data_IF_536342361281
#
_entry.id   IF_536342361281
#
_cell.length_a   1.000
_cell.length_b   1.000
_cell.length_c   1.000
_cell.angle_alpha   90.00
_cell.angle_beta   90.00
_cell.angle_gamma   90.00
#
_symmetry.space_group_name_H-M   'P 1'
#
loop_
_entity.id
_entity.type
_entity.pdbx_description
1 polymer ?
#
# COMPACT_ATOMS: atom_id res chain seq x y z
N UNK A 1 7.32 13.33 30.23
CA UNK A 1 6.25 12.17 29.63
C UNK A 1 7.18 11.02 29.02
N UNK A 2 6.22 10.08 28.46
CA UNK A 2 6.87 8.81 28.21
C UNK A 2 7.88 8.91 26.99
N UNK A 3 7.17 9.71 25.97
CA UNK A 3 7.82 9.76 24.74
C UNK A 3 8.91 10.19 25.06
N UNK A 4 9.42 11.09 25.61
CA UNK A 4 10.36 12.32 26.10
C UNK A 4 11.79 11.08 26.45
N UNK A 5 10.76 9.84 27.71
CA UNK A 5 12.11 9.01 27.84
C UNK A 5 12.57 8.39 27.14
N UNK A 6 11.04 8.10 25.78
CA UNK A 6 12.21 7.21 24.55
C UNK A 6 12.77 7.50 24.01
N UNK A 7 12.38 9.02 23.56
CA UNK A 7 13.36 9.92 22.65
C UNK A 7 14.68 9.94 23.40
N UNK A 8 14.40 10.01 24.68
CA UNK A 8 16.00 10.19 25.27
C UNK A 8 16.99 8.89 25.34
N UNK A 9 16.30 7.70 25.40
CA UNK A 9 16.47 6.54 24.98
C UNK A 9 17.44 5.83 23.70
N UNK A 10 16.32 6.44 22.69
CA UNK A 10 17.10 6.72 21.59
C UNK A 10 18.39 7.32 21.18
N UNK A 11 18.25 8.69 21.84
CA UNK A 11 19.27 9.73 21.54
C UNK A 11 20.77 8.69 22.44
N UNK A 12 20.76 8.03 23.49
CA UNK A 12 21.72 7.43 24.49
C UNK A 12 21.89 6.07 23.62
N UNK A 13 21.57 5.68 22.82
CA UNK A 13 22.01 4.84 21.60
C UNK A 13 20.82 2.60 22.85
N UNK A 14 20.07 2.93 23.56
CA UNK A 14 19.69 2.26 24.12
C UNK A 14 18.39 0.99 23.46
N UNK A 15 17.54 2.06 22.78
CA UNK A 15 16.55 1.83 21.64
C UNK A 15 17.00 2.36 20.30
N UNK A 16 16.70 1.64 19.15
CA UNK A 16 16.60 2.13 17.96
C UNK A 16 15.14 3.17 17.60
N UNK A 17 15.51 3.58 16.34
CA UNK A 17 15.06 4.43 15.94
C UNK A 17 13.30 3.78 15.42
N UNK A 18 13.63 2.14 14.88
CA UNK A 18 12.16 1.42 14.76
C UNK A 18 11.68 1.18 16.01
N UNK A 19 12.11 0.44 16.81
CA UNK A 19 11.69 0.19 18.20
C UNK A 19 10.50 1.56 18.63
N UNK A 20 11.50 3.04 18.58
CA UNK A 20 11.05 3.78 19.56
C UNK A 20 9.51 4.36 18.04
N UNK A 21 9.46 4.05 16.62
CA UNK A 21 8.58 3.94 15.78
C UNK A 21 7.09 3.09 16.09
N UNK A 22 7.52 1.76 16.59
CA UNK A 22 6.49 0.79 16.50
C UNK A 22 6.11 1.15 18.02
N UNK A 23 6.80 1.55 19.03
CA UNK A 23 5.89 1.54 20.29
C UNK A 23 4.85 2.89 20.45
N UNK A 24 5.39 3.90 19.68
CA UNK A 24 4.43 5.20 19.01
C UNK A 24 3.16 4.62 18.35
N UNK A 25 3.43 3.60 17.63
CA UNK A 25 2.39 2.89 17.28
C UNK A 25 1.44 2.43 17.69
N UNK A 26 1.44 1.20 18.71
CA UNK A 26 1.16 0.69 19.85
C UNK A 26 -0.10 1.79 20.78
N UNK A 27 0.78 2.86 20.89
CA UNK A 27 -0.32 4.23 21.47
C UNK A 27 -1.31 4.52 20.65
N UNK A 28 -0.61 4.54 19.14
CA UNK A 28 -1.56 5.53 17.95
C UNK A 28 -2.98 4.03 17.80
N UNK A 29 -2.90 3.02 17.97
CA UNK A 29 -3.56 1.77 17.75
C UNK A 29 -4.72 1.91 18.67
N UNK A 30 -4.46 2.50 19.93
CA UNK A 30 -6.10 3.02 21.08
C UNK A 30 -6.77 3.93 20.65
N UNK A 31 -6.30 4.70 20.13
CA UNK A 31 -6.45 5.95 19.13
C UNK A 31 -7.56 5.78 17.94
N UNK A 32 -6.95 5.02 17.10
CA UNK A 32 -7.71 5.30 15.43
C UNK A 32 -8.45 4.20 15.13
N UNK A 33 -9.41 4.49 14.78
CA UNK A 33 -10.83 3.72 14.35
C UNK A 33 -10.55 2.99 12.96
N UNK A 34 -11.10 2.48 12.90
CA UNK A 34 -11.24 1.42 11.83
C UNK A 34 -11.79 2.17 10.15
N UNK A 35 -12.36 3.27 10.84
CA UNK A 35 -12.87 4.00 9.69
C UNK A 35 -11.53 4.86 8.78
N UNK A 36 -10.59 4.88 10.02
CA UNK A 36 -9.00 5.63 9.42
C UNK A 36 -8.25 4.88 8.48
N UNK A 37 -8.64 3.39 8.64
CA UNK A 37 -7.81 3.12 7.99
C UNK A 37 -8.16 1.74 6.83
N UNK A 38 -9.58 1.70 7.43
CA UNK A 38 -10.45 0.42 6.04
C UNK A 38 -10.06 0.66 4.62
N UNK A 39 -9.71 -0.03 3.86
CA UNK A 39 -10.30 -0.02 2.40
C UNK A 39 -11.80 0.08 2.27
N UNK A 40 -12.07 1.35 0.97
CA UNK A 40 -13.34 2.10 1.02
C UNK A 40 -14.10 1.34 -0.12
N UNK A 41 -15.58 1.03 0.42
CA UNK A 41 -16.10 0.18 -0.27
C UNK A 41 -16.00 -0.06 -2.16
N UNK A 42 -15.93 1.25 -2.48
CA UNK A 42 -15.37 1.43 -4.07
C UNK A 42 -14.42 0.68 -4.44
N UNK A 43 -12.90 0.29 -3.92
CA UNK A 43 -11.92 0.02 -4.11
C UNK A 43 -11.26 -1.27 -3.52
N UNK A 44 -12.96 -2.18 -2.71
CA UNK A 44 -12.73 -3.27 -2.32
C UNK A 44 -12.93 -4.29 -3.19
N UNK A 45 -11.91 -5.36 -3.69
CA UNK A 45 -12.19 -6.93 -4.41
C UNK A 45 -13.31 -7.57 -3.91
N UNK A 46 -13.88 -7.45 -4.84
CA UNK A 46 -15.46 -8.35 -4.19
C UNK A 46 -15.61 -9.48 -5.36
N UNK A 47 -15.86 -10.88 -5.29
CA UNK A 47 -16.10 -11.79 -6.07
C UNK A 47 -17.58 -11.80 -6.41
N UNK A 48 -18.29 -11.92 -7.29
CA UNK A 48 -20.04 -12.02 -7.13
C UNK A 48 -19.67 -13.56 -7.45
N UNK A 49 -20.96 -13.93 -6.52
CA UNK A 49 -21.13 -15.26 -6.89
C UNK A 49 -21.63 -16.34 -8.08
N UNK A 50 -22.02 -15.37 -8.69
CA UNK A 50 -23.02 -15.52 -10.53
C UNK A 50 -21.78 -15.42 -11.70
N UNK A 51 -20.73 -14.74 -10.79
CA UNK A 51 -19.68 -14.82 -12.13
C UNK A 51 -19.03 -16.43 -12.23
N UNK A 52 -18.82 -16.41 -13.74
CA UNK A 52 -18.06 -17.84 -14.52
C UNK A 52 -17.02 -17.87 -13.20
N UNK A 53 -16.55 -19.01 -13.21
CA UNK A 53 -15.72 -19.65 -12.38
C UNK A 53 -14.07 -19.45 -12.73
N UNK A 54 -14.03 -19.48 -14.00
CA UNK A 54 -12.84 -18.87 -14.69
C UNK A 54 -12.57 -17.63 -14.87
N UNK A 55 -13.51 -16.99 -14.65
CA UNK A 55 -13.68 -15.51 -14.30
C UNK A 55 -12.86 -15.24 -12.84
N UNK A 56 -14.05 -16.00 -12.06
CA UNK A 56 -13.04 -15.80 -10.58
C UNK A 56 -11.88 -15.99 -10.19
N UNK A 57 -11.17 -17.54 -10.93
CA UNK A 57 -10.18 -17.97 -10.84
C UNK A 57 -9.05 -16.83 -11.48
N UNK A 58 -8.80 -16.30 -12.45
CA UNK A 58 -8.37 -15.42 -12.88
C UNK A 58 -8.49 -14.24 -12.21
N UNK A 59 -9.37 -13.36 -11.38
CA UNK A 59 -9.56 -12.40 -10.61
C UNK A 59 -9.11 -12.39 -9.53
N UNK A 60 -9.47 -14.03 -8.93
CA UNK A 60 -8.36 -14.15 -7.71
C UNK A 60 -6.84 -14.05 -8.09
N UNK A 61 -6.29 -15.03 -8.91
CA UNK A 61 -4.37 -15.16 -9.59
C UNK A 61 -4.13 -13.97 -9.47
N UNK A 62 -4.68 -12.68 -10.31
CA UNK A 62 -4.12 -11.66 -10.48
C UNK A 62 -3.94 -10.63 -9.78
N UNK A 63 -5.07 -10.77 -8.83
CA UNK A 63 -5.50 -9.65 -7.19
C UNK A 63 -4.15 -9.42 -6.61
N UNK A 64 -3.43 -11.16 -6.31
CA UNK A 64 -2.49 -10.78 -4.91
C UNK A 64 -3.17 -11.22 -3.94
N UNK A 65 -4.40 -11.07 -3.60
CA UNK A 65 -5.16 -10.87 -2.31
C UNK A 65 -4.85 -12.76 -1.91
N UNK A 66 -5.62 -12.71 -0.92
CA UNK A 66 -6.00 -14.14 -0.08
C UNK A 66 -7.31 -14.61 0.18
N UNK A 67 -7.93 -13.59 0.55
CA UNK A 67 -9.15 -13.36 0.86
C UNK A 67 -10.07 -12.29 0.44
N UNK A 68 -10.91 -13.02 -0.19
CA UNK A 68 -12.34 -11.71 -0.96
C UNK A 68 -13.84 -12.01 -0.39
N UNK A 69 -14.57 -10.97 0.00
CA UNK A 69 -15.88 -10.91 0.45
C UNK A 69 -16.56 -11.16 -1.11
N UNK A 70 -17.82 -12.17 -0.78
CA UNK A 70 -18.13 -12.75 -1.63
C UNK A 70 -19.61 -12.20 -2.04
N UNK A 71 -20.43 -11.11 -2.54
CA UNK A 71 -21.69 -10.72 -2.96
C UNK A 71 -22.47 -11.88 -3.94
N UNK A 72 -23.96 -11.80 -3.49
CA UNK A 72 -24.91 -12.37 -4.57
C UNK A 72 -25.28 -10.58 -5.53
N UNK A 73 -24.95 -10.11 -6.49
CA UNK A 73 -25.53 -9.25 -7.27
C UNK A 73 -25.21 -7.93 -6.48
N UNK A 74 -25.48 -7.68 -5.63
CA UNK A 74 -25.37 -5.93 -4.68
C UNK A 74 -24.22 -6.40 -3.92
N UNK A 75 -23.49 -5.27 -3.65
CA UNK A 75 -22.29 -4.82 -3.07
C UNK A 75 -22.64 -4.61 -1.73
N UNK A 76 -23.99 -4.70 -1.41
CA UNK A 76 -24.28 -4.37 0.24
C UNK A 76 -24.42 -5.94 0.85
N UNK A 77 -24.86 -6.38 -0.24
CA UNK A 77 -25.03 -8.53 0.36
C UNK A 77 -23.98 -9.04 0.09
N UNK A 78 -22.88 -8.83 1.34
CA UNK A 78 -22.09 -9.68 1.10
C UNK A 78 -22.47 -11.20 2.33
N UNK A 79 -22.25 -12.26 1.24
CA UNK A 79 -22.77 -13.39 1.62
C UNK A 79 -21.59 -14.02 2.09
N UNK A 80 -20.44 -13.88 2.19
CA UNK A 80 -19.33 -14.92 2.82
C UNK A 80 -18.32 -14.16 2.39
N UNK A 81 -17.11 -14.98 2.81
CA UNK A 81 -15.65 -14.80 2.38
C UNK A 81 -15.17 -16.01 1.93
N UNK A 82 -14.36 -15.80 0.57
CA UNK A 82 -13.94 -17.08 -0.02
C UNK A 82 -12.33 -16.56 0.50
N UNK A 83 -11.83 -17.94 0.47
CA UNK A 83 -10.58 -17.83 0.40
C UNK A 83 -9.66 -18.36 -1.11
N UNK A 84 -8.64 -17.71 -1.72
CA UNK A 84 -7.92 -18.14 -2.39
C UNK A 84 -7.25 -19.44 -2.67
N UNK A 85 -6.58 -19.93 -1.53
CA UNK A 85 -5.88 -21.31 -1.43
C UNK A 85 -7.10 -22.17 -1.82
N UNK A 86 -8.52 -21.97 -1.26
CA UNK A 86 -9.78 -23.18 -0.90
C UNK A 86 -10.08 -23.05 -2.48
N UNK A 87 -10.29 -22.24 -3.31
CA UNK A 87 -10.65 -22.21 -4.60
C UNK A 87 -9.62 -22.94 -5.25
N UNK A 88 -8.25 -22.53 -5.28
CA UNK A 88 -7.11 -23.02 -6.32
C UNK A 88 -6.77 -24.50 -5.47
N UNK A 89 -7.67 -24.90 -4.43
CA UNK A 89 -6.88 -26.58 -4.03
C UNK A 89 -8.12 -27.10 -4.90
N UNK A 90 -9.33 -26.66 -5.27
CA UNK A 90 -10.27 -27.60 -5.41
C UNK A 90 -10.71 -26.96 -6.91
N UNK A 91 -10.05 -26.46 -7.76
CA UNK A 91 -9.88 -26.04 -9.20
C UNK A 91 -8.95 -27.04 -9.51
N UNK A 92 -7.66 -27.48 -9.22
CA UNK A 92 -6.74 -28.34 -9.27
C UNK A 92 -7.45 -29.84 -9.03
N UNK A 93 -8.58 -30.47 -8.93
CA UNK A 93 -8.72 -31.58 -7.97
C UNK A 93 -10.11 -32.10 -8.78
N UNK A 94 -10.58 -31.15 -9.21
CA UNK A 94 -12.27 -31.51 -10.36
C UNK A 94 -12.10 -31.05 -11.25
N UNK A 95 -12.64 -31.48 -12.88
CA UNK A 95 -12.96 -30.59 -13.69
C UNK A 95 -13.65 -30.16 -13.33
N UNK A 96 -14.14 -28.67 -13.88
CA UNK A 96 -14.63 -27.28 -13.21
C UNK A 96 -16.17 -27.38 -13.68
N UNK A 97 -16.70 -28.42 -13.82
CA UNK A 97 -17.96 -28.36 -14.18
C UNK A 97 -19.12 -28.67 -12.63
N UNK A 98 -18.51 -28.73 -11.88
CA UNK A 98 -19.48 -28.89 -10.75
C UNK A 98 -18.64 -28.17 -8.98
N UNK A 99 -18.26 -26.98 -9.40
CA UNK A 99 -17.60 -26.20 -8.13
C UNK A 99 -19.10 -25.54 -7.72
N UNK A 100 -18.94 -26.14 -6.48
CA UNK A 100 -20.02 -24.95 -5.83
C UNK A 100 -19.40 -24.13 -5.03
N UNK A 101 -18.98 -23.02 -5.06
CA UNK A 101 -18.85 -22.03 -4.51
C UNK A 101 -19.38 -21.92 -3.28
N UNK A 102 -20.52 -21.56 -2.81
CA UNK A 102 -21.47 -21.33 -1.31
C UNK A 102 -20.62 -22.90 -0.41
N UNK A 103 -20.43 -23.93 -0.87
CA UNK A 103 -19.23 -24.47 0.25
C UNK A 103 -18.01 -24.23 0.51
N UNK A 104 -17.67 -23.00 -0.11
CA UNK A 104 -16.13 -22.42 0.13
C UNK A 104 -16.08 -21.42 0.79
N UNK A 105 -17.90 -20.95 1.00
CA UNK A 105 -17.98 -19.39 1.95
C UNK A 105 -17.81 -19.98 3.05
N UNK A 106 -16.97 -19.03 3.98
CA UNK A 106 -17.31 -19.08 5.56
C UNK A 106 -18.00 -17.52 5.49
N UNK A 107 -18.24 -17.82 7.02
CA UNK A 107 -19.12 -16.53 7.36
C UNK A 107 -18.30 -15.60 7.42
N UNK A 108 -19.17 -14.35 7.08
CA UNK A 108 -18.39 -12.75 6.91
C UNK A 108 -19.04 -12.33 8.45
N UNK A 109 -17.10 -11.39 9.03
CA UNK A 109 -17.61 -10.85 10.06
C UNK A 109 -18.11 -9.47 9.95
N UNK A 110 -18.94 -9.02 10.40
CA UNK A 110 -18.98 -7.34 10.26
C UNK A 110 -18.89 -6.53 11.75
N UNK A 111 -18.21 -5.31 11.36
CA UNK A 111 -18.13 -4.67 12.44
C UNK A 111 -18.58 -3.01 11.90
N UNK A 112 -19.03 -2.41 13.63
CA UNK A 112 -19.18 -1.05 12.96
C UNK A 112 -17.52 -0.10 12.61
N UNK A 113 -17.58 1.05 11.61
CA UNK A 113 -16.54 1.47 11.25
C UNK A 113 -15.92 2.83 12.52
N UNK A 114 -16.57 2.97 13.35
CA UNK A 114 -16.12 3.47 14.75
C UNK A 114 -15.51 2.33 15.92
N UNK A 115 -15.47 1.19 15.67
CA UNK A 115 -14.10 0.24 16.46
C UNK A 115 -13.33 0.81 16.50
N UNK A 116 -12.67 0.83 17.69
CA UNK A 116 -11.15 1.19 17.68
C UNK A 116 -10.02 -0.34 17.50
N UNK A 117 -9.02 0.35 16.68
CA UNK A 117 -8.40 -0.97 16.13
C UNK A 117 -7.47 -1.82 17.26
N UNK A 118 -7.27 -1.55 18.64
CA UNK A 118 -6.54 -2.39 19.73
C UNK A 118 -8.27 -3.49 19.72
N UNK A 119 -9.38 -3.05 19.77
CA UNK A 119 -10.10 -3.90 20.15
C UNK A 119 -10.88 -5.31 18.57
N UNK A 120 -9.97 -4.33 17.67
CA UNK A 120 -10.71 -5.22 16.31
C UNK A 120 -8.98 -6.31 16.48
N UNK A 121 -8.22 -5.82 16.78
CA UNK A 121 -6.99 -6.49 16.66
C UNK A 121 -6.93 -8.23 17.98
N UNK A 122 -7.65 -7.59 18.80
CA UNK A 122 -8.13 -8.76 20.11
C UNK A 122 -9.02 -9.65 19.32
N UNK A 123 -10.18 -9.13 18.71
CA UNK A 123 -11.10 -9.97 17.76
C UNK A 123 -10.28 -10.87 16.77
N UNK A 124 -9.19 -9.92 16.16
CA UNK A 124 -8.57 -11.07 15.23
C UNK A 124 -7.90 -12.15 15.71
N UNK A 125 -7.15 -11.71 16.68
CA UNK A 125 -6.21 -12.71 17.49
C UNK A 125 -7.45 -14.09 17.73
N UNK A 126 -8.26 -13.66 18.53
CA UNK A 126 -9.16 -14.59 19.74
C UNK A 126 -10.28 -15.44 18.63
N UNK A 127 -10.76 -14.78 17.47
CA UNK A 127 -11.79 -15.46 16.30
C UNK A 127 -10.69 -16.09 15.31
N UNK A 128 -10.05 -15.76 15.35
CA UNK A 128 -8.46 -16.45 13.94
C UNK A 128 -9.06 -15.86 12.51
N UNK A 129 -10.15 -14.43 12.69
CA UNK A 129 -10.13 -14.06 11.45
C UNK A 129 -9.07 -13.52 11.08
N UNK A 130 -8.98 -12.79 9.92
CA UNK A 130 -8.00 -11.95 9.30
C UNK A 130 -8.40 -11.01 8.43
N UNK A 131 -9.76 -10.64 8.16
CA UNK A 131 -11.01 -9.93 7.33
C UNK A 131 -11.78 -9.67 7.79
N UNK A 132 -12.65 -8.56 7.81
CA UNK A 132 -13.76 -8.17 8.63
C UNK A 132 -14.44 -7.32 7.65
N UNK A 133 -15.78 -7.25 7.55
CA UNK A 133 -16.88 -5.80 6.58
C UNK A 133 -17.11 -4.81 7.51
N UNK A 134 -16.76 -3.71 7.06
CA UNK A 134 -17.07 -2.17 7.78
C UNK A 134 -18.57 -2.10 7.38
N UNK A 135 -19.25 -1.51 8.05
CA UNK A 135 -20.96 -1.02 7.66
C UNK A 135 -21.13 0.08 8.61
N UNK A 136 -21.68 1.11 8.28
CA UNK A 136 -22.49 2.00 8.50
C UNK A 136 -23.21 2.04 9.53
N UNK A 137 -23.30 2.79 10.47
CA UNK A 137 -24.81 3.22 11.22
C UNK A 137 -26.37 2.80 10.79
N UNK A 138 -26.28 2.90 9.35
CA UNK A 138 -27.76 2.10 8.81
C UNK A 138 -27.61 0.62 8.51
N UNK A 139 -26.36 -0.12 8.71
CA UNK A 139 -26.33 -1.20 8.07
C UNK A 139 -25.34 -1.66 7.09
N UNK A 140 -25.38 -0.10 5.85
CA UNK A 140 -24.69 -0.28 4.37
C UNK A 140 -23.07 -0.97 5.13
N UNK A 141 -22.68 -1.64 3.34
CA UNK A 141 -21.37 -1.91 3.69
C UNK A 141 -20.41 -0.56 3.39
N UNK A 142 -19.43 0.36 4.08
CA UNK A 142 -18.70 1.41 3.66
C UNK A 142 -17.41 0.61 3.56
N UNK A 143 -16.31 -0.35 3.51
CA UNK A 143 -15.33 -1.26 3.38
C UNK A 143 -15.27 -2.61 3.77
N UNK A 144 -14.05 -2.85 3.89
CA UNK A 144 -13.07 -3.77 4.49
C UNK A 144 -11.78 -3.66 5.42
N UNK A 145 -11.46 -4.59 6.40
CA UNK A 145 -10.44 -4.00 6.68
C UNK A 145 -9.77 -5.45 7.50
N UNK A 146 -8.49 -5.85 6.99
CA UNK A 146 -8.08 -6.72 7.29
C UNK A 146 -6.69 -6.76 8.47
N UNK A 147 -6.17 -8.21 9.50
CA UNK A 147 -5.52 -7.84 10.29
C UNK A 147 -4.01 -7.28 9.98
N UNK A 148 -3.98 -7.31 8.64
CA UNK A 148 -2.62 -6.86 8.28
C UNK A 148 -2.60 -5.75 8.12
N UNK A 149 -3.42 -4.63 8.08
CA UNK A 149 -4.00 -3.33 8.17
C UNK A 149 -3.68 -2.67 9.33
N UNK A 150 -4.03 -3.56 10.32
CA UNK A 150 -4.00 -3.21 11.77
C UNK A 150 -2.59 -3.53 12.13
N UNK A 151 -2.08 -4.31 11.87
CA UNK A 151 -0.27 -4.60 12.16
C UNK A 151 0.64 -3.17 11.53
N UNK A 152 0.23 -2.79 10.32
CA UNK A 152 0.71 -1.92 9.19
C UNK A 152 0.40 -0.56 10.54
N UNK A 153 -0.21 0.05 11.34
CA UNK A 153 -0.62 0.86 11.73
C UNK A 153 0.47 0.59 13.15
N UNK A 154 0.95 -0.39 13.11
CA UNK A 154 1.73 -0.84 14.72
C UNK A 154 3.34 -0.63 14.14
N UNK A 155 3.82 -1.24 12.93
CA UNK A 155 5.05 -1.52 12.68
C UNK A 155 5.24 -0.83 11.90
N UNK A 156 4.34 -0.06 10.85
CA UNK A 156 4.39 0.84 9.91
C UNK A 156 4.53 -0.02 8.50
N UNK A 157 5.09 0.17 8.01
CA UNK A 157 5.36 -0.65 6.57
C UNK A 157 6.59 -1.57 7.03
N UNK A 158 6.17 -2.69 7.06
CA UNK A 158 7.16 -3.65 6.80
C UNK A 158 7.57 -3.73 5.78
N UNK A 159 8.60 -3.58 5.34
CA UNK A 159 9.66 -3.74 4.19
C UNK A 159 9.79 -5.21 3.92
N UNK A 160 9.14 -6.04 3.14
CA UNK A 160 9.44 -7.16 2.76
C UNK A 160 10.97 -7.54 2.50
N UNK A 161 11.48 -8.50 3.35
CA UNK A 161 13.10 -8.91 2.74
C UNK A 161 12.72 -9.09 1.63
N UNK A 162 11.98 -9.10 0.66
CA UNK A 162 11.96 -9.26 -0.51
C UNK A 162 10.99 -8.40 -1.73
N UNK A 163 10.84 -7.08 -0.76
CA UNK A 163 10.68 -5.82 -1.32
C UNK A 163 12.38 -5.70 -1.48
N UNK A 164 13.10 -6.18 -2.37
CA UNK A 164 13.85 -5.65 -2.41
C UNK A 164 14.38 -4.04 -2.36
N UNK A 165 15.32 -4.35 -1.20
CA UNK A 165 16.35 -2.86 -1.10
C UNK A 165 15.45 -1.65 -1.17
N UNK A 166 15.30 -1.17 -0.53
CA UNK A 166 14.86 0.49 -0.58
C UNK A 166 15.29 0.71 -1.80
N UNK A 167 15.19 0.80 -3.33
CA UNK A 167 15.68 0.97 -4.17
C UNK A 167 16.02 2.43 -3.99
N UNK A 168 17.68 2.71 -3.28
CA UNK A 168 17.66 3.80 -3.05
C UNK A 168 16.89 5.31 -4.25
N UNK A 169 16.20 5.99 -3.57
CA UNK A 169 15.63 6.93 -4.90
C UNK A 169 16.46 7.09 -5.41
N UNK A 170 17.51 7.09 -5.61
CA UNK A 170 18.84 7.25 -6.25
C UNK A 170 19.86 6.21 -6.39
N UNK A 171 20.08 5.67 -7.85
CA UNK A 171 20.89 4.43 -8.16
C UNK A 171 22.00 4.87 -8.77
N UNK A 172 22.80 4.68 -8.72
CA UNK A 172 24.38 4.93 -9.52
C UNK A 172 24.16 3.68 -10.44
N UNK A 173 24.05 3.98 -11.96
CA UNK A 173 24.42 2.80 -12.76
C UNK A 173 25.60 2.58 -13.38
N UNK A 174 26.41 4.04 -13.63
CA UNK A 174 27.78 4.07 -14.16
C UNK A 174 28.26 5.38 -13.11
N UNK A 175 30.00 5.82 -13.54
CA UNK A 175 30.27 6.67 -12.33
C UNK A 175 29.49 8.68 -12.99
N UNK A 176 28.77 8.73 -13.74
CA UNK A 176 27.86 9.60 -14.07
C UNK A 176 26.64 9.72 -14.62
N UNK A 177 25.95 8.52 -14.58
CA UNK A 177 24.85 8.40 -14.49
C UNK A 177 24.10 7.43 -13.70
N UNK A 178 22.99 7.99 -12.98
CA UNK A 178 21.92 7.61 -12.20
C UNK A 178 20.58 7.60 -12.55
N UNK A 179 19.72 6.20 -11.93
CA UNK A 179 18.13 6.57 -11.85
C UNK A 179 17.71 7.28 -10.78
N UNK A 180 17.09 7.66 -11.00
CA UNK A 180 16.51 8.57 -9.98
C UNK A 180 14.27 8.70 -10.00
N UNK A 181 14.56 8.31 -8.75
CA UNK A 181 12.34 8.06 -8.15
C UNK A 181 12.14 9.44 -8.54
N UNK A 182 11.02 10.37 -9.38
CA UNK A 182 10.46 11.52 -9.31
C UNK A 182 10.23 11.68 -7.80
N UNK A 183 9.78 10.97 -7.06
CA UNK A 183 9.67 11.41 -5.45
C UNK A 183 10.88 11.38 -4.20
N UNK A 184 11.79 11.58 -5.23
CA UNK A 184 12.86 12.18 -4.73
C UNK A 184 12.77 13.27 -4.03
N UNK A 185 12.95 14.02 -2.72
CA UNK A 185 12.71 15.20 -1.83
C UNK A 185 13.88 15.91 -2.77
N UNK A 186 13.69 17.49 -3.09
CA UNK A 186 14.66 18.60 -3.61
C UNK A 186 15.60 18.45 -2.47
N UNK A 187 15.25 18.30 -1.20
CA UNK A 187 16.47 18.75 -0.25
C UNK A 187 16.97 17.11 -0.34
N UNK A 188 16.60 15.79 -0.68
CA UNK A 188 17.35 14.68 -0.66
C UNK A 188 18.51 14.39 -1.70
N UNK A 189 17.91 15.41 -3.38
CA UNK A 189 18.28 15.36 -4.51
C UNK A 189 19.55 16.52 -4.31
N UNK A 190 19.19 17.60 -3.89
CA UNK A 190 20.38 18.46 -3.25
C UNK A 190 21.14 18.15 -2.80
N UNK A 191 21.09 17.16 -1.47
CA UNK A 191 22.10 16.87 -0.82
C UNK A 191 22.95 16.22 -1.59
N UNK A 192 22.43 15.18 -2.35
CA UNK A 192 23.31 14.01 -2.43
C UNK A 192 24.29 14.41 -4.36
N UNK A 193 23.65 15.42 -4.88
CA UNK A 193 23.91 15.96 -5.85
C UNK A 193 24.90 16.89 -5.85
N UNK A 194 24.59 18.09 -4.69
CA UNK A 194 25.63 19.02 -4.25
C UNK A 194 24.89 20.52 -5.36
N UNK A 195 23.53 20.29 -5.17
CA UNK A 195 22.97 21.28 -6.12
C UNK A 195 22.19 22.23 -5.34
N UNK A 196 21.40 23.36 -5.66
CA UNK A 196 20.78 24.06 -4.93
C UNK A 196 19.32 24.52 -5.32
N UNK A 197 18.66 23.24 -5.93
CA UNK A 197 17.32 23.62 -6.67
C UNK A 197 16.50 23.86 -5.83
N UNK A 198 15.53 24.98 -5.76
CA UNK A 198 14.50 25.56 -5.26
C UNK A 198 13.27 25.58 -5.60
N UNK A 199 12.47 25.64 -5.43
CA UNK A 199 11.06 25.77 -6.07
C UNK A 199 9.67 25.32 -5.05
N UNK A 200 8.80 26.02 -5.31
CA UNK A 200 7.31 25.79 -4.62
C UNK A 200 7.03 24.55 -4.38
N UNK A 201 7.57 23.27 -4.52
CA UNK A 201 7.38 22.10 -4.95
C UNK A 201 8.69 21.20 -3.56
N UNK A 202 8.39 19.94 -3.38
CA UNK A 202 8.75 19.11 -2.57
C UNK A 202 9.73 18.28 -3.33
N UNK A 203 9.35 17.52 -4.28
CA UNK A 203 9.65 16.68 -4.95
C UNK A 203 10.78 16.84 -6.29
N UNK A 204 11.57 16.45 -6.66
CA UNK A 204 12.49 16.35 -8.05
C UNK A 204 11.83 16.39 -9.34
N UNK A 205 10.49 15.24 -9.28
CA UNK A 205 9.46 15.15 -10.16
C UNK A 205 8.67 16.53 -10.51
N UNK A 206 8.38 16.95 -9.43
CA UNK A 206 7.79 18.24 -9.45
C UNK A 206 8.38 19.33 -9.84
N UNK A 207 9.44 19.78 -9.62
CA UNK A 207 10.50 20.32 -9.94
C UNK A 207 10.61 20.71 -11.68
N UNK A 208 10.89 19.43 -11.88
CA UNK A 208 10.91 19.16 -13.86
C UNK A 208 9.71 18.69 -14.37
N UNK A 209 8.31 19.10 -13.54
CA UNK A 209 7.24 19.32 -14.52
C UNK A 209 7.03 21.06 -14.57
N UNK A 210 7.28 21.73 -13.02
CA UNK A 210 7.51 22.71 -13.45
C UNK A 210 8.55 23.78 -14.76
N UNK A 211 9.40 23.32 -14.46
CA UNK A 211 10.55 23.29 -15.73
C UNK A 211 10.22 23.11 -17.32
N UNK A 212 9.36 22.28 -17.44
CA UNK A 212 8.90 21.66 -18.37
C UNK A 212 7.68 22.18 -18.91
N UNK A 213 7.03 23.11 -18.00
CA UNK A 213 5.65 23.46 -17.99
C UNK A 213 4.55 22.63 -18.32
N UNK A 214 4.80 21.66 -18.18
CA UNK A 214 3.67 20.67 -18.23
C UNK A 214 4.08 19.26 -17.72
N UNK A 215 3.67 17.66 -18.11
CA UNK A 215 4.04 16.94 -17.94
C UNK A 215 4.43 16.34 -18.88
N UNK A 216 6.16 16.12 -18.78
CA UNK A 216 6.88 15.59 -19.73
C UNK A 216 6.51 14.05 -20.41
N UNK A 217 6.80 13.80 -21.54
CA UNK A 217 6.42 12.19 -21.86
C UNK A 217 7.77 11.54 -21.75
N UNK A 218 7.83 10.23 -22.03
CA UNK A 218 9.25 9.17 -22.22
C UNK A 218 9.69 9.86 -23.06
N UNK A 219 10.88 9.79 -22.71
CA UNK A 219 12.08 9.99 -23.19
C UNK A 219 12.31 11.83 -23.76
N UNK A 220 11.82 12.23 -23.67
CA UNK A 220 12.10 14.17 -23.43
C UNK A 220 13.44 13.97 -22.23
N UNK A 221 14.02 15.26 -22.74
CA UNK A 221 15.42 15.26 -21.92
C UNK A 221 15.28 17.40 -21.69
N UNK A 222 15.65 17.85 -20.89
CA UNK A 222 16.16 18.68 -20.43
C UNK A 222 17.39 18.82 -19.84
N UNK A 223 18.19 20.24 -20.15
CA UNK A 223 19.52 20.36 -19.28
C UNK A 223 19.57 21.50 -17.87
N UNK A 224 19.40 21.39 -16.62
CA UNK A 224 19.24 22.15 -16.10
C UNK A 224 21.09 22.66 -14.75
N UNK A 225 21.50 23.80 -15.19
CA UNK A 225 22.75 23.46 -14.32
C UNK A 225 23.59 22.12 -14.36
N UNK A 226 24.28 22.15 -15.74
CA UNK A 226 25.15 20.72 -16.20
C UNK A 226 24.77 19.40 -15.72
N UNK A 227 23.39 19.38 -15.48
CA UNK A 227 22.81 18.28 -15.40
C UNK A 227 21.77 17.40 -16.60
N UNK A 228 22.13 16.08 -17.22
CA UNK A 228 20.67 16.48 -18.07
C UNK A 228 19.82 15.29 -17.23
N UNK A 229 18.90 15.23 -17.81
CA UNK A 229 17.03 14.81 -17.01
C UNK A 229 16.93 14.32 -17.98
N UNK A 230 16.58 13.19 -18.36
CA UNK A 230 15.97 12.00 -19.11
C UNK A 230 15.00 11.52 -18.45
N UNK A 231 13.50 11.85 -18.86
CA UNK A 231 12.44 10.90 -18.55
C UNK A 231 12.62 9.28 -19.12
N UNK A 232 12.52 8.69 -17.84
CA UNK A 232 11.97 7.19 -18.31
C UNK A 232 10.84 6.71 -18.40
N UNK A 233 9.92 7.24 -17.30
CA UNK A 233 8.71 7.24 -16.97
C UNK A 233 7.99 8.23 -16.56
N UNK A 234 6.86 8.13 -17.24
CA UNK A 234 5.38 9.29 -16.79
C UNK A 234 4.19 8.92 -17.15
N UNK A 235 3.56 8.83 -16.31
CA UNK A 235 2.13 8.79 -16.71
C UNK A 235 1.18 10.52 -17.21
N UNK A 236 -0.50 10.34 -17.57
CA UNK A 236 -0.50 11.69 -17.49
C UNK A 236 -0.76 12.82 -16.76
N UNK A 237 -0.35 12.72 -15.32
CA UNK A 237 -0.41 13.20 -13.93
C UNK A 237 0.88 13.77 -13.79
N UNK A 238 2.17 12.79 -13.47
CA UNK A 238 3.37 13.05 -12.76
C UNK A 238 4.47 11.85 -13.86
N UNK A 239 5.46 12.31 -13.55
CA UNK A 239 6.91 11.44 -13.43
C UNK A 239 7.05 10.45 -12.77
N UNK A 240 7.44 9.49 -12.84
CA UNK A 240 8.27 8.62 -12.28
C UNK A 240 9.05 8.51 -12.01
N UNK A 241 10.14 7.66 -13.23
CA UNK A 241 11.45 8.14 -13.18
C UNK A 241 12.07 8.79 -14.01
N UNK A 242 13.43 8.96 -13.76
CA UNK A 242 14.15 9.85 -14.29
C UNK A 242 15.60 9.34 -14.34
N UNK A 243 16.28 9.59 -15.86
CA UNK A 243 17.75 9.29 -15.72
C UNK A 243 18.57 10.80 -15.62
N UNK A 244 19.27 10.89 -15.02
CA UNK A 244 20.05 11.67 -14.56
C UNK A 244 21.87 11.77 -15.09
N UNK A 245 22.46 12.67 -16.27
CA UNK A 245 23.70 12.29 -16.40
C UNK A 245 24.33 13.57 -15.88
N UNK A 246 25.74 13.85 -15.62
CA UNK A 246 26.41 14.67 -15.53
C UNK A 246 26.91 14.97 -16.68
N UNK A 247 27.01 16.42 -17.31
CA UNK A 247 27.35 16.53 -18.48
C UNK A 247 29.06 17.11 -17.84
N UNK A 248 29.82 16.39 -18.50
CA UNK A 248 31.38 16.79 -17.98
C UNK A 248 31.61 18.46 -19.28
#
# INVERSE_FOLDING_TARGET
DLLEILKTAVHDGLIDNESLKMIEGVFKVSEVQVRDIMIPRPHMTVIDITDQIDEIVKKVATSGHSRFPVIDDNRDEIIGVLLAKDLLKKSVKDDNDDLDLHELLRPAVFIPESKRLNILLNEFKSSRNHIAIVIDEHGGVSGLVSIEDVIEEIVGEIDDEHDKKTESKIIAQSHDDYIVDALTTLDEFNSYFLTEFSDDVETIGGYLVNKFERVPLKGEIIVISNLLFKILSADSRTIKRIKLSKKT
#
